data_IF_585070812614
#
_entry.id   IF_585070812614
#
_cell.length_a   1.000
_cell.length_b   1.000
_cell.length_c   1.000
_cell.angle_alpha   90.00
_cell.angle_beta   90.00
_cell.angle_gamma   90.00
#
_symmetry.space_group_name_H-M   'P 1'
#
loop_
_entity.id
_entity.type
_entity.pdbx_description
1 polymer ?
#
# COMPACT_ATOMS: atom_id res chain seq x y z
N UNK A 1 16.87 27.71 -28.78
CA UNK A 1 17.41 27.93 -27.37
C UNK A 1 15.29 27.77 -26.57
N UNK A 2 15.03 26.66 -26.35
CA UNK A 2 13.88 26.39 -25.88
C UNK A 2 13.37 25.33 -24.90
N UNK A 3 14.36 24.76 -24.43
CA UNK A 3 14.38 23.37 -23.88
C UNK A 3 14.77 23.50 -21.76
N UNK A 4 13.89 24.35 -21.58
CA UNK A 4 14.47 24.35 -20.17
C UNK A 4 13.48 24.71 -19.20
N UNK A 5 11.90 24.53 -19.62
CA UNK A 5 10.94 24.86 -19.12
C UNK A 5 9.85 23.52 -18.27
N UNK A 6 10.12 22.62 -18.16
CA UNK A 6 9.46 21.83 -17.55
C UNK A 6 9.65 21.40 -16.32
N UNK A 7 10.25 22.21 -15.46
CA UNK A 7 10.87 21.50 -14.31
C UNK A 7 9.73 22.26 -13.24
N UNK A 8 8.51 20.97 -12.71
CA UNK A 8 8.12 21.06 -12.14
C UNK A 8 7.97 19.91 -10.83
N UNK A 9 8.34 20.36 -9.94
CA UNK A 9 8.74 19.78 -8.70
C UNK A 9 8.91 18.39 -8.60
N UNK A 10 10.10 18.44 -8.77
CA UNK A 10 11.31 16.60 -8.78
C UNK A 10 12.02 17.19 -7.60
N UNK A 11 12.34 15.55 -7.06
CA UNK A 11 13.27 16.06 -5.72
C UNK A 11 14.68 16.02 -6.67
N UNK A 12 15.57 16.26 -5.55
CA UNK A 12 16.75 16.53 -6.19
C UNK A 12 17.61 15.07 -6.23
N UNK A 13 16.94 14.16 -5.89
CA UNK A 13 17.37 12.81 -6.56
C UNK A 13 16.91 12.54 -7.89
N UNK A 14 15.99 12.67 -8.38
CA UNK A 14 14.87 12.41 -9.84
C UNK A 14 16.65 13.36 -10.90
N UNK A 15 16.49 14.45 -10.40
CA UNK A 15 17.94 15.22 -11.54
C UNK A 15 18.85 14.54 -10.99
N UNK A 16 19.45 14.29 -10.00
CA UNK A 16 21.01 13.50 -10.28
C UNK A 16 20.74 12.37 -10.84
N UNK A 17 19.32 11.11 -10.79
CA UNK A 17 19.53 10.40 -11.21
C UNK A 17 19.59 10.41 -13.13
N UNK A 18 18.50 11.46 -13.33
CA UNK A 18 18.69 11.75 -14.91
C UNK A 18 20.09 12.08 -15.66
N UNK A 19 20.73 12.81 -14.87
CA UNK A 19 22.09 13.28 -15.05
C UNK A 19 23.39 12.18 -14.81
N UNK A 20 23.13 10.89 -14.28
CA UNK A 20 23.73 9.57 -14.07
C UNK A 20 23.77 8.75 -15.44
N UNK A 21 22.30 8.97 -15.94
CA UNK A 21 22.19 8.21 -17.39
C UNK A 21 23.07 9.11 -18.17
N UNK A 22 22.81 10.24 -18.44
CA UNK A 22 23.69 10.86 -19.61
C UNK A 22 24.99 11.10 -19.38
N UNK A 23 25.51 11.47 -17.81
CA UNK A 23 26.94 11.79 -17.85
C UNK A 23 27.63 10.43 -16.88
N UNK A 24 28.39 9.78 -17.38
CA UNK A 24 29.35 8.85 -16.65
C UNK A 24 29.98 8.96 -15.44
N UNK A 25 30.68 10.25 -15.68
CA UNK A 25 31.04 10.78 -13.99
C UNK A 25 30.59 10.95 -13.08
N UNK A 26 28.74 11.75 -13.08
CA UNK A 26 28.19 11.78 -12.07
C UNK A 26 27.51 10.75 -11.66
N UNK A 27 27.33 9.70 -12.36
CA UNK A 27 27.18 8.18 -12.18
C UNK A 27 28.05 7.65 -11.04
N UNK A 28 29.21 8.30 -11.05
CA UNK A 28 30.08 7.48 -10.45
C UNK A 28 30.31 8.44 -9.11
N UNK A 29 30.50 9.55 -9.17
CA UNK A 29 30.30 10.18 -7.48
C UNK A 29 29.60 9.97 -7.24
N UNK A 30 28.50 10.14 -7.66
CA UNK A 30 26.90 9.70 -6.75
C UNK A 30 26.28 8.67 -6.45
N UNK A 31 27.17 7.66 -7.06
CA UNK A 31 27.00 5.89 -6.78
C UNK A 31 26.30 5.78 -5.37
N UNK A 32 27.19 6.18 -4.35
CA UNK A 32 27.00 5.61 -3.47
C UNK A 32 25.50 5.82 -2.70
N UNK A 33 25.71 7.45 -2.72
CA UNK A 33 24.45 8.23 -2.35
C UNK A 33 23.01 7.55 -3.28
N UNK A 34 23.03 7.52 -4.13
CA UNK A 34 22.04 6.91 -5.13
C UNK A 34 21.64 5.36 -4.64
N UNK A 35 22.58 4.50 -5.01
CA UNK A 35 22.64 2.88 -3.97
C UNK A 35 22.01 2.79 -2.94
N UNK A 36 22.32 3.74 -1.69
CA UNK A 36 21.74 4.00 -0.66
C UNK A 36 20.78 4.65 -0.47
N UNK A 37 19.81 5.38 -1.22
CA UNK A 37 18.66 6.13 -0.82
C UNK A 37 17.75 5.09 -1.95
N UNK A 38 18.10 4.16 -3.04
CA UNK A 38 17.52 3.07 -3.77
C UNK A 38 17.26 1.96 -2.87
N UNK A 39 18.16 1.71 -2.11
CA UNK A 39 17.91 0.57 -0.95
C UNK A 39 16.54 0.15 -0.40
N UNK A 40 15.96 0.96 0.08
CA UNK A 40 14.29 0.71 0.91
C UNK A 40 14.09 0.69 -0.53
N UNK A 41 13.73 0.86 -1.82
CA UNK A 41 12.71 0.73 -2.49
C UNK A 41 13.15 -0.72 -3.27
N UNK A 42 14.78 -1.39 -3.02
CA UNK A 42 15.01 -2.78 -3.27
C UNK A 42 14.35 -3.93 -2.37
N UNK A 43 14.16 -3.11 -1.43
CA UNK A 43 13.50 -3.95 0.00
C UNK A 43 11.59 -4.64 0.08
N UNK A 44 11.24 -3.25 -1.16
CA UNK A 44 9.61 -3.65 -1.66
C UNK A 44 9.62 -4.30 -2.96
N UNK A 45 8.84 -5.29 -2.56
CA UNK A 45 8.09 -5.83 -3.80
C UNK A 45 7.14 -5.05 -5.12
N UNK A 46 7.19 -5.64 -6.35
CA UNK A 46 6.21 -4.68 -7.08
C UNK A 46 4.71 -4.61 -6.79
N UNK A 47 3.98 -5.12 -5.95
CA UNK A 47 2.89 -5.52 -5.54
C UNK A 47 3.25 -4.70 -4.08
N UNK A 48 4.08 -4.45 -3.24
CA UNK A 48 3.65 -3.16 -2.45
C UNK A 48 4.11 -2.20 -2.69
N UNK A 49 5.02 -1.70 -4.06
CA UNK A 49 4.82 -0.62 -4.43
C UNK A 49 3.79 -0.23 -4.91
N UNK A 50 3.24 -0.99 -5.64
CA UNK A 50 1.75 -0.77 -6.40
C UNK A 50 0.49 -0.18 -5.44
N UNK A 51 0.77 -1.30 -4.03
CA UNK A 51 -0.02 -0.98 -2.79
C UNK A 51 -0.11 0.17 -2.68
N UNK A 52 1.16 0.91 -2.21
CA UNK A 52 1.67 2.26 -1.27
C UNK A 52 1.03 2.96 -2.42
N UNK A 53 1.26 3.23 -3.84
CA UNK A 53 0.99 3.88 -4.39
C UNK A 53 -0.48 4.15 -4.43
N UNK A 54 -1.27 3.34 -4.75
CA UNK A 54 -2.82 3.20 -4.40
C UNK A 54 -3.36 3.75 -3.18
N UNK A 55 -2.82 3.39 -2.18
CA UNK A 55 -2.91 4.24 -1.13
C UNK A 55 -2.72 5.36 -0.84
N UNK A 56 -1.57 5.73 -1.30
CA UNK A 56 -0.97 7.39 -1.01
C UNK A 56 -2.01 8.02 -2.22
N UNK A 57 -2.70 7.47 -3.15
CA UNK A 57 -3.40 8.34 -4.36
C UNK A 57 -5.01 8.11 -4.14
N UNK A 58 -5.29 7.34 -2.41
CA UNK A 58 -6.57 7.34 -1.60
C UNK A 58 -7.76 6.59 -2.24
N UNK A 59 -6.83 5.28 -2.75
CA UNK A 59 -7.77 4.15 -2.91
C UNK A 59 -7.88 3.59 -1.45
N UNK A 60 -9.10 3.77 -1.58
CA UNK A 60 -9.98 2.56 0.09
C UNK A 60 -9.02 1.70 0.25
N UNK A 61 -8.35 1.46 1.95
CA UNK A 61 -7.36 0.22 1.72
C UNK A 61 -8.27 -0.90 2.04
N UNK A 62 -9.70 -1.03 1.97
CA UNK A 62 -9.83 -2.35 2.05
C UNK A 62 -10.86 -2.60 0.51
N UNK A 63 -10.71 -1.68 -0.50
CA UNK A 63 -11.25 -2.17 -1.46
C UNK A 63 -9.41 -1.99 -2.65
N UNK A 64 -8.54 -1.79 -1.90
CA UNK A 64 -6.99 -1.93 -2.64
C UNK A 64 -6.54 -3.28 -3.04
N UNK A 65 -7.34 -4.27 -2.92
CA UNK A 65 -7.32 -5.70 -4.13
C UNK A 65 -7.94 -6.02 -5.09
N UNK A 66 -9.03 -4.86 -5.05
CA UNK A 66 -9.48 -5.23 -6.53
C UNK A 66 -8.70 -4.26 -7.56
N UNK A 67 -7.99 -3.46 -7.15
CA UNK A 67 -7.02 -2.64 -7.86
C UNK A 67 -5.82 -3.23 -7.80
N UNK A 68 -4.98 -4.05 -7.07
CA UNK A 68 -4.19 -5.17 -7.58
C UNK A 68 -4.37 -6.24 -8.01
N UNK A 69 -6.25 -6.91 -8.30
CA UNK A 69 -6.48 -7.57 -9.00
C UNK A 69 -5.82 -9.21 -8.13
N UNK A 70 -6.29 -9.26 -7.09
CA UNK A 70 -5.35 -9.86 -5.63
C UNK A 70 -6.87 -10.11 -5.06
N UNK A 71 -6.51 -11.42 -4.14
CA UNK A 71 -7.68 -11.61 -2.97
C UNK A 71 -7.73 -10.77 -1.72
N UNK A 72 -8.42 -10.52 -0.94
CA UNK A 72 -8.55 -9.82 0.29
C UNK A 72 -7.61 -10.60 1.21
N UNK A 73 -7.52 -11.98 1.40
CA UNK A 73 -6.21 -12.44 2.28
C UNK A 73 -4.85 -11.98 1.71
N UNK A 74 -4.66 -12.18 0.60
CA UNK A 74 -3.02 -11.71 -0.42
C UNK A 74 -3.20 -10.66 0.03
N UNK A 75 -4.14 -9.35 0.32
CA UNK A 75 -4.01 -7.86 0.45
C UNK A 75 -3.52 -7.95 1.95
N UNK A 76 -4.35 -8.72 3.09
CA UNK A 76 -3.93 -8.31 4.30
C UNK A 76 -2.76 -9.36 4.76
N UNK A 77 -2.14 -10.31 4.03
CA UNK A 77 -1.10 -10.63 4.03
C UNK A 77 0.31 -9.53 3.62
N UNK A 78 0.18 -8.62 2.67
CA UNK A 78 0.95 -7.78 2.49
C UNK A 78 0.70 -6.55 3.37
N UNK A 79 -0.35 -6.30 4.00
CA UNK A 79 -0.41 -4.76 4.92
C UNK A 79 0.34 -5.66 6.40
N UNK A 80 0.65 -7.02 6.26
CA UNK A 80 0.97 -7.28 7.94
C UNK A 80 2.94 -7.40 7.34
N UNK A 81 3.08 -7.97 6.38
CA UNK A 81 4.54 -7.72 5.84
C UNK A 81 4.80 -5.72 5.76
N UNK A 82 4.36 -5.36 5.26
CA UNK A 82 4.28 -3.78 5.34
C UNK A 82 4.57 -2.84 6.55
N UNK A 83 3.32 -3.67 7.38
CA UNK A 83 3.09 -3.02 9.10
C UNK A 83 4.81 -3.55 9.65
N UNK A 84 5.13 -4.78 9.53
CA UNK A 84 6.24 -5.32 10.13
C UNK A 84 7.56 -4.82 9.87
N UNK A 85 7.76 -4.15 8.39
CA UNK A 85 8.88 -3.12 7.96
C UNK A 85 8.33 -1.72 8.73
N UNK A 86 7.61 -1.57 9.35
CA UNK A 86 7.63 -0.11 9.80
C UNK A 86 6.62 1.36 8.58
N UNK A 87 6.53 0.29 7.86
CA UNK A 87 5.85 1.49 6.29
C UNK A 87 4.48 1.86 6.31
N UNK A 88 3.69 1.06 6.79
CA UNK A 88 2.36 0.83 7.61
C UNK A 88 2.08 0.73 9.00
N UNK A 89 1.06 1.38 9.05
CA UNK A 89 0.65 1.25 10.64
C UNK A 89 -0.65 1.27 10.42
N UNK A 90 -1.14 0.81 11.84
CA UNK A 90 -2.46 0.10 11.88
C UNK A 90 -3.46 1.37 12.63
N UNK A 91 -4.49 1.94 12.03
CA UNK A 91 -4.98 2.70 12.71
C UNK A 91 -6.64 2.63 13.54
N UNK A 92 -7.04 1.49 12.67
CA UNK A 92 -8.43 0.28 13.51
C UNK A 92 -8.70 -1.14 12.99
N UNK A 93 -8.89 -1.72 13.91
CA UNK A 93 -8.92 -3.42 13.40
C UNK A 93 -10.35 -3.17 13.25
N UNK A 94 -10.91 -3.79 12.04
CA UNK A 94 -12.61 -4.21 11.86
C UNK A 94 -12.42 -5.16 12.12
N UNK A 95 -13.49 -5.72 12.48
CA UNK A 95 -14.87 -7.40 12.62
C UNK A 95 -15.23 -8.06 11.73
N UNK A 96 -15.17 -8.79 10.60
CA UNK A 96 -16.12 -9.27 10.09
C UNK A 96 -15.78 -10.53 10.60
N UNK A 97 -18.08 -11.06 10.89
CA UNK A 97 -18.41 -12.04 11.61
C UNK A 97 -19.52 -12.46 10.86
N UNK A 98 -19.86 -13.61 10.99
CA UNK A 98 -20.98 -14.34 10.49
C UNK A 98 -21.65 -15.11 11.80
N UNK A 99 -23.38 -15.38 12.05
CA UNK A 99 -23.80 -16.35 12.85
C UNK A 99 -23.34 -17.36 12.98
N UNK A 100 -22.77 -18.00 14.07
CA UNK A 100 -23.00 -19.58 14.65
C UNK A 100 -23.89 -20.20 14.48
N UNK A 101 -23.91 -21.48 14.22
CA UNK A 101 -25.35 -22.42 14.31
C UNK A 101 -25.63 -21.98 16.00
N UNK A 102 -24.79 -21.92 17.30
CA UNK A 102 -25.99 -21.58 18.12
C UNK A 102 -26.40 -20.06 18.02
N UNK A 103 -25.65 -19.32 17.52
CA UNK A 103 -26.15 -17.68 17.03
C UNK A 103 -27.73 -17.81 16.69
N UNK A 104 -27.45 -18.66 15.47
CA UNK A 104 -29.01 -18.80 14.35
C UNK A 104 -29.82 -19.51 15.34
N UNK A 105 -29.70 -20.53 16.50
CA UNK A 105 -30.55 -21.22 17.02
C UNK A 105 -31.54 -19.80 18.05
N UNK A 106 -30.34 -18.87 18.29
CA UNK A 106 -30.60 -17.74 19.48
C UNK A 106 -31.94 -16.87 18.56
N UNK A 107 -31.11 -16.49 17.37
CA UNK A 107 -32.73 -16.08 16.58
C UNK A 107 -33.49 -16.15 16.26
N UNK A 108 -33.33 -17.67 15.96
CA UNK A 108 -35.18 -18.32 16.21
C UNK A 108 -35.79 -18.61 17.13
N UNK A 109 -35.30 -18.49 18.66
CA UNK A 109 -35.81 -18.12 19.45
C UNK A 109 -36.67 -16.81 19.31
N UNK A 110 -35.72 -15.67 19.33
CA UNK A 110 -35.93 -13.98 19.12
C UNK A 110 -37.06 -13.99 18.67
N UNK A 111 -37.00 -14.49 17.15
CA UNK A 111 -38.20 -15.01 16.16
C UNK A 111 -39.30 -15.40 16.75
N UNK A 112 -39.20 -16.82 17.44
CA UNK A 112 -40.91 -17.58 18.03
C UNK A 112 -41.31 -16.58 19.01
N UNK A 113 -40.30 -15.84 19.60
CA UNK A 113 -41.25 -15.58 21.04
C UNK A 113 -41.78 -13.65 21.12
N UNK A 114 -41.35 -12.82 19.55
CA UNK A 114 -41.85 -11.73 19.46
C UNK A 114 -41.16 -10.98 19.54
N UNK A 115 -39.84 -11.74 20.21
CA UNK A 115 -38.93 -10.35 21.28
C UNK A 115 -37.55 -10.03 19.85
N UNK A 116 -37.63 -10.29 18.73
CA UNK A 116 -36.83 -9.98 17.23
C UNK A 116 -37.89 -9.05 16.41
N UNK A 117 -38.12 -8.00 17.09
CA UNK A 117 -38.42 -6.54 16.06
C UNK A 117 -37.51 -5.98 15.34
N UNK A 118 -37.31 -6.25 14.27
CA UNK A 118 -36.47 -4.89 13.58
C UNK A 118 -37.62 -3.99 12.68
#
# INVERSE_FOLDING_TARGET
MRYLLRYGGGNILELLLKAAEEFPTIKMEFQEEIERELKELEELDDMEKQLLMALYSGVDPLEAHEFLGIDERELEEIYDRLIDKGILKIIRIRKVVDLTKNGKKIVNKLVKYGMGML
#
